data_IF_767333921527
#
_entry.id   IF_767333921527
#
_cell.length_a   1.000
_cell.length_b   1.000
_cell.length_c   1.000
_cell.angle_alpha   90.00
_cell.angle_beta   90.00
_cell.angle_gamma   90.00
#
_symmetry.space_group_name_H-M   'P 1'
#
loop_
_entity.id
_entity.type
_entity.pdbx_description
1 polymer ?
#
# COMPACT_ATOMS: atom_id res chain seq x y z
N UNK A 1 22.48 -12.34 60.53
CA UNK A 1 21.37 -11.54 60.80
C UNK A 1 21.47 -10.96 59.14
N UNK A 2 20.30 -10.94 58.76
CA UNK A 2 19.58 -9.89 58.01
C UNK A 2 20.39 -10.22 56.39
N UNK A 3 20.20 -11.40 55.32
CA UNK A 3 19.30 -11.21 54.56
C UNK A 3 18.22 -10.04 54.77
N UNK A 4 18.24 -9.14 53.17
CA UNK A 4 17.58 -8.42 53.01
C UNK A 4 17.71 -7.12 52.01
N UNK A 5 18.67 -7.02 51.13
CA UNK A 5 18.38 -5.29 50.41
C UNK A 5 18.09 -5.56 48.59
N UNK A 6 18.25 -6.93 47.73
CA UNK A 6 18.34 -7.06 46.44
C UNK A 6 17.29 -7.07 45.92
N UNK A 7 15.51 -6.94 46.43
CA UNK A 7 14.62 -7.25 46.40
C UNK A 7 13.37 -6.22 46.33
N UNK A 8 13.98 -5.14 46.25
CA UNK A 8 13.15 -3.52 45.75
C UNK A 8 13.08 -2.53 44.54
N UNK A 9 14.21 -2.98 43.61
CA UNK A 9 14.54 -2.14 42.29
C UNK A 9 13.82 -3.07 41.16
N UNK A 10 13.13 -4.19 41.58
CA UNK A 10 12.40 -4.64 40.07
C UNK A 10 11.02 -3.81 39.75
N UNK A 11 10.76 -3.01 40.84
CA UNK A 11 9.08 -2.57 40.72
C UNK A 11 8.74 -1.39 40.08
N UNK A 12 10.04 -0.56 39.70
CA UNK A 12 9.72 1.01 39.42
C UNK A 12 9.55 0.83 37.81
N UNK A 13 9.90 -0.06 36.78
CA UNK A 13 9.68 0.05 35.91
C UNK A 13 8.50 -0.44 34.70
N UNK A 14 8.06 -0.81 35.71
CA UNK A 14 6.43 -1.75 35.41
C UNK A 14 5.44 -0.43 35.24
N UNK A 15 5.69 0.89 35.53
CA UNK A 15 4.86 1.83 35.80
C UNK A 15 4.77 2.79 34.44
N UNK A 16 5.92 3.22 34.16
CA UNK A 16 6.00 3.83 32.82
C UNK A 16 5.63 3.55 31.46
N UNK A 17 5.66 2.36 30.96
CA UNK A 17 5.13 1.53 30.04
C UNK A 17 3.75 2.35 29.75
N UNK A 18 2.85 2.68 30.40
CA UNK A 18 1.21 3.30 30.22
C UNK A 18 0.82 4.20 30.01
N UNK A 19 1.80 4.99 29.63
CA UNK A 19 1.64 6.61 29.10
C UNK A 19 2.52 7.24 28.11
N UNK A 20 2.69 5.95 27.40
CA UNK A 20 3.55 6.93 25.94
C UNK A 20 2.17 6.91 24.80
N UNK A 21 1.01 8.45 24.67
CA UNK A 21 0.73 8.34 23.93
C UNK A 21 1.05 7.80 22.69
N UNK A 22 0.14 6.56 21.95
CA UNK A 22 0.23 5.98 20.68
C UNK A 22 1.43 6.43 20.02
N UNK A 23 2.53 5.67 19.75
CA UNK A 23 3.58 6.43 18.50
C UNK A 23 2.70 6.26 17.67
N UNK A 24 3.13 8.00 17.06
CA UNK A 24 2.27 8.04 15.93
C UNK A 24 3.07 7.61 14.77
N UNK A 25 2.88 6.06 14.12
CA UNK A 25 2.92 5.25 12.98
C UNK A 25 3.15 6.52 11.57
N UNK A 26 4.01 6.50 11.16
CA UNK A 26 3.97 7.42 9.81
C UNK A 26 2.82 7.53 8.57
N UNK A 27 2.18 6.42 8.68
CA UNK A 27 1.18 6.21 8.04
C UNK A 27 -0.09 7.29 8.65
N UNK A 28 -0.38 7.60 10.29
CA UNK A 28 -0.92 8.50 11.05
C UNK A 28 -0.64 10.22 10.19
N UNK A 29 0.81 10.39 9.63
CA UNK A 29 0.24 11.58 9.28
C UNK A 29 0.10 12.22 7.96
N UNK A 30 0.14 10.85 6.72
CA UNK A 30 -1.13 11.19 5.42
C UNK A 30 -2.17 11.26 5.83
N UNK A 31 -2.94 10.65 6.66
CA UNK A 31 -4.50 10.60 6.78
C UNK A 31 -4.71 12.18 7.50
N UNK A 32 -3.97 13.06 7.99
CA UNK A 32 -4.30 14.53 8.63
C UNK A 32 -5.02 15.05 7.12
N UNK A 33 -4.57 15.19 6.07
CA UNK A 33 -5.17 15.66 4.79
C UNK A 33 -5.70 14.53 4.00
N UNK A 34 -5.12 13.17 3.52
CA UNK A 34 -5.82 12.34 2.76
C UNK A 34 -7.22 11.64 3.37
N UNK A 35 -7.93 11.68 3.26
CA UNK A 35 -9.18 11.06 3.62
C UNK A 35 -9.44 9.13 3.49
N UNK A 36 -8.97 9.16 4.66
CA UNK A 36 -8.86 7.80 5.31
C UNK A 36 -9.84 6.64 4.87
N UNK A 37 -11.34 7.02 4.79
CA UNK A 37 -12.03 6.48 3.31
C UNK A 37 -11.88 6.25 2.23
N UNK A 38 -11.24 6.67 1.63
CA UNK A 38 -10.88 6.39 0.41
C UNK A 38 -9.33 5.22 0.33
N UNK A 39 -9.04 4.63 1.31
CA UNK A 39 -8.09 3.58 1.53
C UNK A 39 -8.66 2.55 2.06
N UNK A 40 -9.58 2.87 1.96
CA UNK A 40 -10.19 1.39 2.58
C UNK A 40 -11.37 0.87 1.66
N UNK A 41 -11.63 -0.79 1.76
CA UNK A 41 -12.26 -1.33 1.06
C UNK A 41 -12.58 -2.70 1.65
N UNK A 42 -13.29 -3.73 0.83
CA UNK A 42 -13.33 -4.89 0.87
C UNK A 42 -12.03 -5.58 0.85
N UNK A 43 -11.19 -5.54 -0.07
CA UNK A 43 -9.64 -5.89 -0.33
C UNK A 43 -8.88 -4.03 -0.56
N UNK A 44 -7.81 -4.52 0.97
CA UNK A 44 -6.80 -3.00 0.84
C UNK A 44 -5.68 -3.90 0.99
N UNK A 45 -4.68 -3.25 -0.29
CA UNK A 45 -3.74 -3.27 -0.62
C UNK A 45 -2.43 -3.99 0.16
N UNK A 46 -1.75 -4.60 0.77
CA UNK A 46 -0.77 -4.81 1.79
C UNK A 46 -0.24 -3.68 2.23
N UNK A 47 0.32 -2.61 1.87
CA UNK A 47 1.39 -1.87 1.98
C UNK A 47 0.80 -1.45 2.56
N UNK A 48 -0.51 -0.70 1.94
CA UNK A 48 -1.26 0.47 2.50
C UNK A 48 -2.42 0.09 3.97
N UNK A 49 -2.53 -1.18 3.98
CA UNK A 49 -3.02 -1.62 5.09
C UNK A 49 -1.79 -1.98 6.31
N UNK A 50 -0.59 -1.83 5.39
CA UNK A 50 0.29 -1.79 6.88
C UNK A 50 0.84 -0.15 7.38
N UNK A 51 0.03 0.73 6.48
CA UNK A 51 0.30 2.13 6.49
C UNK A 51 1.65 2.96 5.99
N UNK A 52 2.03 1.79 4.91
CA UNK A 52 3.25 2.02 4.23
C UNK A 52 3.28 2.73 3.07
N UNK A 53 2.63 4.64 3.13
CA UNK A 53 2.64 4.42 1.99
C UNK A 53 3.54 5.41 1.20
N UNK A 54 4.71 5.26 1.72
CA UNK A 54 5.86 5.96 1.26
C UNK A 54 6.97 4.92 0.36
N UNK A 55 6.66 3.41 0.74
CA UNK A 55 6.98 2.45 0.04
C UNK A 55 6.44 3.02 -1.55
N UNK A 56 5.44 3.66 -2.32
CA UNK A 56 5.26 3.88 -3.14
C UNK A 56 5.12 5.23 -3.95
N UNK A 57 5.31 6.09 -2.62
CA UNK A 57 4.98 7.49 -2.97
C UNK A 57 6.16 8.42 -2.44
N UNK A 58 7.12 9.31 -2.85
CA UNK A 58 7.78 10.18 -2.47
C UNK A 58 6.77 11.78 -1.78
N UNK A 59 6.80 11.89 -0.68
CA UNK A 59 5.60 12.68 0.24
C UNK A 59 6.52 14.26 -0.62
N UNK A 60 7.60 14.82 -0.73
CA UNK A 60 8.44 15.79 -0.84
C UNK A 60 8.49 16.26 -2.58
N UNK A 61 9.09 14.82 -3.52
CA UNK A 61 9.04 15.15 -4.99
C UNK A 61 9.30 14.31 -5.60
N UNK A 62 8.48 13.77 -6.49
CA UNK A 62 8.75 12.89 -7.27
C UNK A 62 8.27 13.59 -9.15
N UNK A 63 8.78 12.63 -10.33
CA UNK A 63 8.78 13.22 -11.32
C UNK A 63 7.71 12.62 -12.08
N UNK A 64 6.91 11.36 -11.05
CA UNK A 64 5.92 10.27 -12.00
C UNK A 64 4.83 10.69 -11.23
N UNK A 65 3.57 10.92 -11.70
CA UNK A 65 2.20 11.56 -11.39
C UNK A 65 2.13 10.99 -10.29
N UNK A 66 1.35 11.53 -8.89
CA UNK A 66 0.80 10.88 -7.95
C UNK A 66 2.48 10.30 -6.88
N UNK A 67 2.96 11.58 -7.43
CA UNK A 67 4.06 11.35 -6.36
C UNK A 67 4.99 10.07 -6.12
N UNK A 68 4.66 8.75 -7.34
CA UNK A 68 4.91 7.84 -7.34
C UNK A 68 6.79 8.13 -7.38
N UNK A 69 7.51 7.07 -6.53
CA UNK A 69 8.99 6.95 -6.56
C UNK A 69 9.44 6.53 -7.63
N UNK A 70 8.35 5.33 -8.68
CA UNK A 70 9.05 5.13 -9.74
C UNK A 70 8.19 4.62 -10.50
N UNK A 71 8.66 4.99 -12.06
CA UNK A 71 8.00 4.74 -13.31
C UNK A 71 6.70 3.40 -13.07
N UNK A 72 5.36 3.42 -13.25
CA UNK A 72 4.32 2.77 -12.31
C UNK A 72 4.28 1.42 -12.51
N UNK A 73 4.89 0.43 -13.68
CA UNK A 73 5.16 -0.88 -14.09
C UNK A 73 6.10 -1.01 -12.94
N UNK A 74 7.58 -0.06 -13.47
CA UNK A 74 8.74 -0.58 -12.36
C UNK A 74 8.44 -0.75 -11.04
N UNK A 75 7.02 0.58 -10.09
CA UNK A 75 7.30 0.06 -9.34
C UNK A 75 6.20 -0.99 -9.11
N UNK A 76 5.56 -1.46 -9.60
CA UNK A 76 4.68 -2.18 -9.18
C UNK A 76 5.47 -3.67 -9.37
N UNK A 77 6.04 -3.89 -10.34
CA UNK A 77 7.05 -4.99 -10.62
C UNK A 77 8.23 -5.29 -9.53
N UNK A 78 8.73 -4.19 -8.56
CA UNK A 78 9.30 -4.14 -7.33
C UNK A 78 9.55 -5.45 -6.50
N UNK A 79 7.94 -5.73 -6.63
CA UNK A 79 7.49 -6.56 -5.52
C UNK A 79 6.83 -7.65 -6.19
N UNK A 80 6.02 -7.41 -7.64
CA UNK A 80 5.34 -8.30 -8.34
C UNK A 80 6.20 -8.92 -9.16
N UNK A 81 7.62 -9.61 -8.63
CA UNK A 81 8.31 -10.22 -10.00
C UNK A 81 7.88 -10.98 -10.97
N UNK A 82 7.24 -12.12 -10.36
CA UNK A 82 6.93 -13.26 -10.66
C UNK A 82 5.60 -12.68 -11.96
N UNK A 83 4.86 -11.96 -11.72
CA UNK A 83 3.75 -11.43 -12.71
C UNK A 83 5.17 -10.59 -13.99
N UNK A 84 6.10 -9.55 -13.44
CA UNK A 84 6.71 -9.25 -14.49
C UNK A 84 7.09 -10.26 -15.24
N UNK A 85 7.96 -11.39 -14.69
CA UNK A 85 7.82 -12.88 -15.92
C UNK A 85 6.30 -13.31 -16.59
N UNK A 86 6.12 -13.07 -15.97
CA UNK A 86 4.29 -14.24 -17.02
C UNK A 86 4.36 -13.25 -18.10
N UNK A 87 4.25 -12.04 -17.76
CA UNK A 87 4.28 -10.85 -18.77
C UNK A 87 5.31 -10.50 -20.04
N UNK A 88 6.23 -11.51 -20.20
CA UNK A 88 7.19 -11.54 -20.98
C UNK A 88 6.18 -12.83 -21.87
N UNK A 89 5.34 -13.53 -21.78
CA UNK A 89 4.96 -14.71 -22.61
C UNK A 89 3.58 -14.36 -23.10
N UNK A 90 3.12 -14.85 -24.47
CA UNK A 90 2.18 -14.85 -25.35
C UNK A 90 1.56 -13.51 -25.66
N UNK A 91 0.66 -13.41 -25.95
CA UNK A 91 -0.50 -11.89 -26.02
C UNK A 91 -0.74 -11.27 -25.21
N UNK A 92 0.07 -10.72 -25.04
CA UNK A 92 -0.51 -9.70 -23.81
C UNK A 92 -1.30 -8.57 -23.86
N UNK A 93 -2.07 -7.94 -23.28
CA UNK A 93 -2.74 -6.48 -23.08
C UNK A 93 -2.19 -5.35 -23.18
N UNK A 94 -2.30 -4.45 -24.23
CA UNK A 94 -1.80 -3.52 -23.97
C UNK A 94 -1.58 -2.49 -22.96
N UNK A 95 -2.14 -2.51 -22.40
CA UNK A 95 -1.80 -1.51 -21.02
C UNK A 95 -0.70 -2.16 -19.97
N UNK A 96 -1.02 -3.66 -19.75
CA UNK A 96 -0.01 -4.41 -19.15
C UNK A 96 1.27 -4.42 -20.11
N UNK A 97 1.46 -4.20 -21.41
CA UNK A 97 3.15 -4.23 -22.15
C UNK A 97 3.37 -3.00 -21.55
N UNK A 98 2.34 -1.81 -21.21
CA UNK A 98 3.34 -0.89 -21.28
C UNK A 98 3.44 -0.54 -19.68
N UNK A 99 3.16 -1.23 -18.90
CA UNK A 99 3.64 -0.84 -17.50
C UNK A 99 1.83 -0.32 -16.71
N UNK A 100 1.04 -0.22 -17.46
CA UNK A 100 -0.14 0.88 -17.02
C UNK A 100 -1.00 -0.49 -16.15
N UNK A 101 -0.69 -0.41 -14.88
CA UNK A 101 -1.23 -1.48 -14.35
C UNK A 101 -2.37 -0.95 -13.44
N UNK A 102 -2.40 0.43 -13.51
CA UNK A 102 -3.95 1.10 -12.82
C UNK A 102 -4.71 1.63 -14.02
N UNK A 103 -4.60 0.88 -15.32
CA UNK A 103 -5.92 0.86 -16.34
C UNK A 103 -6.85 -0.04 -15.47
N UNK A 104 -6.38 -1.42 -14.89
CA UNK A 104 -7.67 -1.96 -14.34
C UNK A 104 -7.73 -2.12 -12.75
N UNK A 105 -6.62 -1.79 -12.11
CA UNK A 105 -6.66 -2.17 -10.82
C UNK A 105 -6.62 -0.51 -10.03
N UNK A 106 -6.94 -0.58 -8.68
CA UNK A 106 -6.76 0.18 -7.81
C UNK A 106 -5.72 -0.22 -6.80
N UNK A 107 -4.42 0.41 -6.93
CA UNK A 107 -3.41 0.17 -6.00
C UNK A 107 -3.54 0.43 -4.63
N UNK A 108 -4.83 0.85 -3.66
CA UNK A 108 -5.04 1.22 -2.93
C UNK A 108 -6.19 0.11 -2.09
N UNK A 109 -7.13 0.42 -2.64
CA UNK A 109 -8.08 -0.62 -2.59
C UNK A 109 -9.19 -1.26 -2.90
N UNK A 110 -10.03 -1.90 -3.05
CA UNK A 110 -11.23 -2.60 -3.68
C UNK A 110 -12.36 -3.18 -3.57
N UNK A 111 -13.23 -3.67 -3.98
CA UNK A 111 -14.56 -4.25 -3.77
C UNK A 111 -14.42 -5.61 -4.05
N UNK A 112 -13.16 -5.93 -5.17
CA UNK A 112 -13.37 -6.86 -5.83
C UNK A 112 -11.82 -7.46 -5.96
N UNK A 113 -12.03 -8.61 -5.85
CA UNK A 113 -10.50 -9.61 -5.51
C UNK A 113 -9.26 -9.17 -6.41
N UNK A 114 -7.85 -9.34 -6.17
CA UNK A 114 -6.90 -8.99 -6.52
C UNK A 114 -6.76 -7.39 -6.93
N UNK A 115 -7.33 -6.52 -6.08
CA UNK A 115 -7.73 -5.06 -6.28
C UNK A 115 -8.15 -4.74 -8.10
N UNK A 116 -9.01 -5.52 -8.73
CA UNK A 116 -9.58 -4.46 -10.04
C UNK A 116 -10.96 -3.81 -9.66
N UNK A 117 -10.34 -2.82 -10.69
CA UNK A 117 -12.01 -1.60 -10.51
C UNK A 117 -12.91 -1.86 -10.18
N UNK A 118 -14.07 -1.31 -9.57
CA UNK A 118 -15.51 -1.65 -8.81
C UNK A 118 -16.22 -2.02 -10.66
N UNK A 119 -15.77 -1.03 -11.64
CA UNK A 119 -16.88 -0.98 -12.78
C UNK A 119 -15.45 -1.53 -13.91
N UNK A 120 -14.85 -2.82 -14.03
CA UNK A 120 -13.76 -3.61 -15.16
C UNK A 120 -14.48 -3.34 -16.23
N UNK A 121 -15.71 -2.95 -16.78
CA UNK A 121 -16.42 -3.41 -18.24
C UNK A 121 -16.62 -2.55 -18.19
N UNK A 122 -16.60 -1.09 -17.63
CA UNK A 122 -16.70 0.52 -18.56
C UNK A 122 -15.00 0.86 -18.63
N UNK A 123 -14.05 0.25 -17.84
CA UNK A 123 -12.92 0.36 -18.51
C UNK A 123 -11.99 -0.45 -19.17
N UNK A 124 -12.96 -1.66 -19.94
CA UNK A 124 -12.77 -2.42 -21.14
C UNK A 124 -13.17 -1.50 -21.68
N UNK A 125 -14.10 -0.95 -22.26
CA UNK A 125 -14.87 -0.09 -23.15
C UNK A 125 -14.43 1.83 -23.66
N UNK A 126 -13.06 1.57 -22.18
CA UNK A 126 -13.00 3.23 -23.01
C UNK A 126 -11.69 2.50 -24.43
N UNK A 127 -11.25 1.29 -24.55
CA UNK A 127 -10.45 0.96 -25.63
C UNK A 127 -10.96 0.25 -26.57
N UNK A 128 -11.99 -0.48 -25.93
CA UNK A 128 -12.92 -1.60 -26.89
C UNK A 128 -14.41 -1.06 -27.59
N UNK A 129 -14.46 -0.74 -28.91
CA UNK A 129 -15.85 -0.68 -29.21
C UNK A 129 -16.90 -1.73 -29.23
N UNK A 130 -16.32 -3.14 -29.15
CA UNK A 130 -16.84 -4.25 -28.86
C UNK A 130 -16.34 -5.13 -27.98
N UNK A 131 -16.50 -5.45 -26.97
CA UNK A 131 -16.00 -6.53 -26.22
C UNK A 131 -15.92 -8.16 -27.29
N UNK A 132 -15.03 -9.11 -27.02
CA UNK A 132 -14.94 -10.18 -27.73
C UNK A 132 -15.76 -11.17 -26.64
#
# INVERSE_FOLDING_TARGET
MSRSIAVRLLFITALFGLLVPGSVSAANVCFKCHQQSLFQGKVVHKPVAAGKCSVCHNPHVARFKGLLRLAEGRLCYSCHQQQAASFKQGFIHAPVRRGNCTACHDPHASSVKGLVRKDLARDCLKCHKKLP
#
